data_IF_123165964578
#
_entry.id   IF_123165964578
#
_cell.length_a   1.000
_cell.length_b   1.000
_cell.length_c   1.000
_cell.angle_alpha   90.00
_cell.angle_beta   90.00
_cell.angle_gamma   90.00
#
_symmetry.space_group_name_H-M   'P 1'
#
loop_
_entity.id
_entity.type
_entity.pdbx_description
1 polymer ?
#
# COMPACT_ATOMS: atom_id res chain seq x y z
N UNK A 1 14.58 -7.99 -12.25
CA UNK A 1 13.04 -9.02 -12.16
C UNK A 1 13.31 -9.91 -13.10
N UNK A 2 13.95 -10.14 -14.17
CA UNK A 2 14.14 -12.23 -14.79
C UNK A 2 14.82 -12.53 -13.85
N UNK A 3 15.45 -12.25 -12.94
CA UNK A 3 16.81 -13.08 -11.92
C UNK A 3 15.90 -13.72 -11.19
N UNK A 4 14.45 -13.44 -10.53
CA UNK A 4 13.77 -13.33 -9.15
C UNK A 4 12.50 -14.27 -9.88
N UNK A 5 12.62 -14.25 -10.92
CA UNK A 5 11.11 -14.73 -11.50
C UNK A 5 10.65 -16.27 -11.12
N UNK A 6 11.48 -17.06 -10.59
CA UNK A 6 11.07 -18.31 -9.82
C UNK A 6 10.15 -18.11 -8.14
N UNK A 7 11.46 -17.34 -7.04
CA UNK A 7 11.50 -17.07 -6.39
C UNK A 7 9.69 -16.13 -6.03
N UNK A 8 9.67 -15.44 -6.92
CA UNK A 8 8.38 -14.55 -7.30
C UNK A 8 6.75 -15.10 -7.26
N UNK A 9 7.25 -16.26 -8.00
CA UNK A 9 6.21 -17.56 -8.28
C UNK A 9 5.71 -18.02 -7.28
N UNK A 10 6.74 -18.68 -6.57
CA UNK A 10 6.88 -19.14 -5.44
C UNK A 10 5.81 -18.58 -4.16
N UNK A 11 6.45 -17.00 -3.63
CA UNK A 11 5.56 -16.21 -3.03
C UNK A 11 4.23 -15.86 -3.56
N UNK A 12 3.45 -15.89 -4.58
CA UNK A 12 2.22 -16.14 -5.25
C UNK A 12 1.44 -17.19 -4.65
N UNK A 13 2.33 -18.56 -5.09
CA UNK A 13 1.65 -19.80 -5.21
C UNK A 13 1.25 -19.76 -3.42
N UNK A 14 2.29 -19.68 -2.74
CA UNK A 14 2.32 -19.26 -1.04
C UNK A 14 1.13 -18.67 -0.74
N UNK A 15 1.02 -17.28 -1.13
CA UNK A 15 -0.07 -16.47 -0.90
C UNK A 15 -1.96 -17.23 -1.48
N UNK A 16 -1.69 -17.86 -2.81
CA UNK A 16 -3.07 -18.36 -2.70
C UNK A 16 -3.46 -19.76 -2.27
N UNK A 17 -2.27 -20.69 -2.14
CA UNK A 17 -2.80 -22.09 -0.73
C UNK A 17 -2.85 -21.22 0.42
N UNK A 18 -2.43 -20.12 1.03
CA UNK A 18 -2.67 -19.59 2.67
C UNK A 18 -3.59 -18.86 2.80
N UNK A 19 -4.06 -18.57 1.47
CA UNK A 19 -5.27 -17.71 1.04
C UNK A 19 -4.76 -15.87 1.82
N UNK A 20 -4.10 -15.22 1.72
CA UNK A 20 -3.34 -14.41 1.64
C UNK A 20 -3.48 -13.43 0.98
N UNK A 21 -4.49 -12.55 0.93
CA UNK A 21 -4.78 -11.40 0.11
C UNK A 21 -3.02 -10.59 -0.26
N UNK A 22 -2.59 -10.47 -1.57
CA UNK A 22 -1.62 -9.57 -2.00
C UNK A 22 -2.18 -9.01 -3.49
N UNK A 23 -1.06 -7.90 -3.93
CA UNK A 23 -1.87 -6.93 -4.15
C UNK A 23 -2.21 -7.50 -5.69
N UNK A 24 -3.02 -7.46 -6.73
CA UNK A 24 -2.90 -7.75 -8.58
C UNK A 24 -1.77 -7.91 -9.13
N UNK A 25 -1.58 -7.87 -10.08
CA UNK A 25 -0.33 -7.64 -10.90
C UNK A 25 -0.34 -6.12 -11.62
N UNK A 26 -1.56 -6.28 -11.82
CA UNK A 26 -1.82 -4.53 -12.71
C UNK A 26 -1.74 -3.49 -11.81
N UNK A 27 -2.25 -3.87 -10.56
CA UNK A 27 -2.00 -2.89 -9.40
C UNK A 27 -0.24 -2.84 -8.96
N UNK A 28 0.62 -4.11 -9.21
CA UNK A 28 1.94 -4.00 -8.91
C UNK A 28 2.74 -3.23 -9.98
N UNK A 29 2.09 -3.60 -11.19
CA UNK A 29 2.78 -2.72 -12.98
C UNK A 29 2.38 -1.11 -12.54
N UNK A 30 1.52 -1.05 -12.22
CA UNK A 30 0.93 0.66 -11.80
C UNK A 30 1.62 1.13 -10.57
N UNK A 31 2.19 0.41 -9.37
CA UNK A 31 2.84 0.83 -8.12
C UNK A 31 4.64 0.86 -8.33
N UNK A 32 5.10 0.10 -9.31
CA UNK A 32 6.36 -0.08 -9.89
C UNK A 32 6.77 1.11 -10.39
N UNK A 33 5.70 0.82 -11.76
CA UNK A 33 6.52 2.04 -12.91
C UNK A 33 5.85 3.62 -12.57
N UNK A 34 5.02 3.80 -11.23
CA UNK A 34 4.69 4.77 -10.65
C UNK A 34 6.13 5.39 -9.51
N UNK A 35 7.13 4.24 -9.20
CA UNK A 35 7.99 4.33 -8.71
C UNK A 35 9.16 4.99 -9.13
N UNK A 36 9.69 4.11 -10.42
CA UNK A 36 10.38 4.52 -11.41
C UNK A 36 10.39 5.93 -12.05
N UNK A 37 8.85 6.51 -12.76
CA UNK A 37 8.12 7.61 -13.12
C UNK A 37 8.88 8.99 -12.17
N UNK A 38 8.59 8.51 -10.80
CA UNK A 38 8.50 9.64 -10.50
C UNK A 38 10.15 10.11 -9.25
N UNK A 39 10.74 9.00 -9.70
CA UNK A 39 11.99 8.75 -8.94
C UNK A 39 11.90 8.64 -7.53
N UNK A 40 10.95 8.19 -6.89
CA UNK A 40 11.30 7.57 -5.52
C UNK A 40 12.25 6.72 -4.97
N UNK A 41 12.92 7.17 -3.99
CA UNK A 41 14.17 6.36 -3.31
C UNK A 41 13.54 6.11 -1.59
N UNK A 42 12.42 6.50 -1.27
CA UNK A 42 12.25 6.08 0.47
C UNK A 42 10.70 5.80 -0.13
N UNK A 43 10.35 4.29 0.43
CA UNK A 43 8.75 4.26 0.65
C UNK A 43 8.82 3.72 1.96
N UNK A 44 7.37 4.50 2.94
CA UNK A 44 6.83 4.09 3.85
C UNK A 44 5.12 3.05 3.47
N UNK A 45 5.46 1.19 3.54
CA UNK A 45 4.30 0.54 3.31
C UNK A 45 3.80 0.40 4.90
N UNK A 46 2.22 0.52 4.71
CA UNK A 46 1.77 -0.20 5.91
C UNK A 46 0.41 -1.19 5.29
N UNK A 47 1.13 -2.54 5.66
CA UNK A 47 0.78 -3.55 5.85
C UNK A 47 1.65 -4.25 4.75
N UNK A 48 2.58 -5.01 5.28
CA UNK A 48 3.17 -6.02 4.54
C UNK A 48 2.69 -7.25 4.10
N UNK A 49 2.37 -7.61 4.48
CA UNK A 49 1.41 -9.21 4.47
C UNK A 49 2.54 -10.17 4.51
N UNK A 50 2.77 -10.80 3.33
CA UNK A 50 4.27 -11.67 3.14
C UNK A 50 5.50 -10.91 2.28
N UNK A 51 5.03 -9.57 1.95
CA UNK A 51 6.23 -9.06 1.14
C UNK A 51 6.15 -8.45 0.19
N UNK A 52 5.28 -9.07 -0.36
CA UNK A 52 5.11 -9.17 -1.78
C UNK A 52 5.50 -7.92 -2.92
N UNK A 53 4.55 -7.21 -2.14
CA UNK A 53 4.48 -5.76 -2.76
C UNK A 53 5.91 -4.91 -2.15
N UNK A 54 6.41 -5.12 -1.24
CA UNK A 54 7.46 -4.59 -0.65
C UNK A 54 8.85 -5.36 -1.79
N UNK A 55 8.78 -6.51 -2.02
CA UNK A 55 9.98 -6.59 -2.48
C UNK A 55 9.25 -6.46 -3.92
N UNK A 56 8.71 -6.53 -4.97
CA UNK A 56 8.20 -6.14 -6.23
C UNK A 56 9.06 -4.40 -5.94
N UNK A 57 8.40 -3.78 -5.07
CA UNK A 57 9.02 -2.06 -5.13
C UNK A 57 10.18 -1.88 -5.16
N UNK A 58 11.25 -2.99 -4.51
CA UNK A 58 12.78 -2.92 -4.50
C UNK A 58 12.85 -3.45 -5.97
N UNK A 59 12.24 -4.85 -6.35
CA UNK A 59 13.06 -5.06 -7.55
C UNK A 59 12.65 -3.96 -8.63
N UNK A 60 12.03 -2.84 -8.63
CA UNK A 60 11.66 -2.39 -9.42
C UNK A 60 12.99 -1.44 -9.71
N UNK A 61 13.49 -0.88 -8.76
CA UNK A 61 14.62 0.11 -8.77
C UNK A 61 15.67 0.11 -7.67
N UNK A 62 17.06 -0.16 -7.98
CA UNK A 62 18.16 -1.20 -6.83
C UNK A 62 18.42 0.44 -6.14
N UNK A 63 17.78 1.33 -6.00
CA UNK A 63 18.03 2.41 -5.56
C UNK A 63 17.12 3.12 -4.06
N UNK A 64 15.69 1.96 -4.37
CA UNK A 64 14.20 1.87 -3.42
C UNK A 64 15.00 1.46 -2.05
N UNK A 65 14.65 2.51 -1.12
CA UNK A 65 14.40 1.57 0.48
C UNK A 65 13.28 1.78 0.84
N UNK A 66 12.65 0.56 1.78
CA UNK A 66 11.28 0.58 1.71
C UNK A 66 11.72 0.12 3.83
N UNK A 67 10.52 0.75 4.09
CA UNK A 67 10.01 0.57 5.80
C UNK A 67 8.69 0.09 5.65
N UNK A 68 8.80 -0.88 6.22
CA UNK A 68 7.11 -1.66 5.91
C UNK A 68 6.90 -2.47 7.00
N UNK A 69 5.71 -2.21 7.77
CA UNK A 69 4.99 -2.67 9.23
C UNK A 69 3.58 -3.63 8.94
N UNK A 70 3.94 -4.65 9.81
CA UNK A 70 2.66 -5.52 9.93
C UNK A 70 2.93 -5.97 10.97
N UNK A 71 1.93 -6.45 11.44
CA UNK A 71 1.14 -6.34 12.84
C UNK A 71 0.88 -8.00 13.12
N UNK A 72 0.53 -8.68 11.77
CA UNK A 72 0.43 -10.20 11.87
C UNK A 72 1.66 -10.94 12.10
N UNK A 73 1.93 -11.67 13.44
CA UNK A 73 3.62 -13.00 12.97
C UNK A 73 3.78 -13.16 12.60
N UNK A 74 2.73 -14.07 11.89
CA UNK A 74 2.62 -15.28 10.48
C UNK A 74 3.07 -14.39 9.97
N UNK A 75 2.42 -14.06 9.01
CA UNK A 75 2.59 -13.04 7.73
C UNK A 75 4.16 -12.05 7.60
N UNK A 76 4.52 -11.07 8.55
CA UNK A 76 5.92 -10.97 9.39
C UNK A 76 6.72 -12.07 8.99
N UNK A 77 7.02 -13.00 9.54
CA UNK A 77 7.74 -14.27 9.54
C UNK A 77 7.62 -14.37 8.44
N UNK A 78 6.72 -14.56 7.31
CA UNK A 78 7.03 -15.35 6.04
C UNK A 78 7.62 -14.24 5.35
N UNK A 79 6.91 -13.28 5.40
CA UNK A 79 7.65 -11.47 4.98
C UNK A 79 9.18 -11.84 4.89
N UNK A 80 10.04 -11.83 6.22
CA UNK A 80 11.52 -11.58 6.86
C UNK A 80 11.64 -13.46 5.70
N UNK A 81 11.16 -14.51 5.49
CA UNK A 81 11.87 -15.50 4.85
C UNK A 81 11.73 -14.79 3.32
N UNK A 82 10.96 -13.98 2.72
CA UNK A 82 10.66 -14.06 1.65
C UNK A 82 11.89 -12.92 1.01
N UNK A 83 11.84 -11.86 1.81
CA UNK A 83 13.04 -10.57 1.74
C UNK A 83 14.00 -11.45 1.88
N UNK A 84 14.42 -12.23 2.64
CA UNK A 84 16.15 -13.21 3.04
C UNK A 84 16.28 -14.08 2.16
N UNK A 85 15.42 -14.45 1.23
CA UNK A 85 15.31 -14.94 -0.19
C UNK A 85 15.57 -14.53 -1.31
N UNK A 86 15.43 -13.27 -1.14
CA UNK A 86 15.91 -12.35 -2.34
C UNK A 86 17.26 -11.28 -2.11
N UNK A 87 17.62 -11.56 -0.94
CA UNK A 87 18.72 -11.01 -0.61
C UNK A 87 18.89 -9.27 -0.47
N UNK A 88 17.23 -8.68 -0.17
CA UNK A 88 16.52 -7.43 -0.07
C UNK A 88 16.45 -7.09 1.55
N UNK A 89 17.23 -7.83 2.49
CA UNK A 89 17.43 -7.40 4.14
C UNK A 89 18.01 -5.82 3.92
N UNK A 90 18.59 -5.23 3.01
CA UNK A 90 19.65 -4.48 3.12
C UNK A 90 18.62 -2.86 2.18
N UNK A 91 17.79 -3.62 1.98
CA UNK A 91 16.71 -2.39 1.28
C UNK A 91 15.22 -2.84 1.73
N UNK A 92 14.91 -3.49 2.20
CA UNK A 92 13.60 -3.43 3.35
C UNK A 92 13.48 -3.86 4.60
N UNK A 93 13.27 -2.99 5.51
CA UNK A 93 13.10 -2.79 6.37
C UNK A 93 11.83 -3.38 7.37
N UNK A 94 11.80 -4.20 7.60
CA UNK A 94 10.14 -4.71 8.37
C UNK A 94 10.08 -4.29 10.12
N UNK A 95 8.89 -3.69 10.42
CA UNK A 95 8.52 -3.06 11.91
C UNK A 95 7.61 -3.87 12.25
N UNK A 96 7.73 -4.88 12.85
CA UNK A 96 6.66 -6.27 13.63
C UNK A 96 5.64 -5.06 15.11
N UNK A 97 4.66 -4.11 14.25
CA UNK A 97 4.35 -3.47 15.19
C UNK A 97 2.64 -2.96 14.38
N UNK A 98 1.25 -2.72 15.26
CA UNK A 98 0.16 -2.50 14.64
C UNK A 98 0.75 -0.74 14.28
N UNK A 99 0.39 -0.41 13.08
CA UNK A 99 1.24 0.60 12.41
C UNK A 99 0.37 1.85 13.01
N UNK A 100 -0.51 2.05 13.80
CA UNK A 100 -1.22 3.16 14.82
C UNK A 100 -0.53 3.34 16.00
N UNK A 101 0.26 2.76 16.49
CA UNK A 101 1.52 2.58 17.16
C UNK A 101 3.11 2.99 16.85
N UNK A 102 3.23 2.97 15.71
CA UNK A 102 4.61 3.00 15.03
C UNK A 102 4.86 5.17 14.94
N UNK A 103 5.72 5.44 15.87
CA UNK A 103 6.69 6.84 15.43
C UNK A 103 7.77 6.81 14.57
N UNK A 104 7.51 7.18 13.27
CA UNK A 104 8.52 7.03 12.63
C UNK A 104 9.01 8.90 12.27
N UNK A 105 10.66 9.12 12.56
CA UNK A 105 11.22 10.15 12.95
C UNK A 105 11.28 10.51 11.42
N UNK A 106 11.85 9.49 10.35
CA UNK A 106 12.00 9.56 8.84
C UNK A 106 11.12 10.33 7.94
N UNK A 107 11.26 10.82 6.82
CA UNK A 107 10.07 11.32 5.86
C UNK A 107 10.38 10.52 4.91
N UNK A 108 9.36 10.27 3.88
CA UNK A 108 9.06 8.90 2.61
C UNK A 108 8.74 9.84 1.70
N UNK A 109 9.41 9.79 0.60
CA UNK A 109 8.76 10.18 -0.98
C UNK A 109 7.65 9.32 -1.20
N UNK A 110 7.50 8.57 -0.74
CA UNK A 110 5.92 7.76 -0.95
C UNK A 110 5.85 7.12 0.15
N UNK A 111 4.26 7.50 0.94
CA UNK A 111 3.58 6.74 1.75
C UNK A 111 2.68 5.20 1.14
N UNK A 112 2.84 4.12 1.06
CA UNK A 112 1.79 3.37 0.51
C UNK A 112 0.79 2.49 1.22
N UNK A 113 -0.46 2.80 1.08
CA UNK A 113 -1.49 1.97 2.03
C UNK A 113 -1.75 1.02 1.82
N UNK A 114 -1.70 -0.04 2.30
CA UNK A 114 -2.80 -1.35 1.84
C UNK A 114 -3.23 -2.58 2.98
N UNK A 115 -3.36 -1.90 4.05
CA UNK A 115 -3.92 -2.31 5.12
C UNK A 115 -5.27 -2.17 5.34
N UNK A 116 -5.64 -2.66 6.62
CA UNK A 116 -7.08 -2.73 7.12
C UNK A 116 -7.55 -1.35 6.49
N UNK A 117 -8.80 -1.16 5.79
CA UNK A 117 -9.57 -0.46 5.12
C UNK A 117 -10.20 0.39 5.99
N UNK A 118 -11.08 0.15 6.84
CA UNK A 118 -11.79 0.40 8.17
C UNK A 118 -10.77 1.48 8.78
N UNK A 119 -9.40 1.89 8.69
CA UNK A 119 -8.46 2.50 9.13
C UNK A 119 -8.06 3.18 8.34
N UNK A 120 -8.15 3.60 7.03
CA UNK A 120 -7.14 4.19 5.86
C UNK A 120 -7.53 5.71 6.42
N UNK A 121 -8.64 6.33 6.78
CA UNK A 121 -8.06 7.23 7.30
C UNK A 121 -7.11 7.99 8.29
N UNK A 122 -7.24 7.02 9.37
CA UNK A 122 -6.12 7.48 10.05
C UNK A 122 -4.42 6.91 10.31
N UNK A 123 -4.36 6.34 9.07
CA UNK A 123 -3.46 5.78 8.49
C UNK A 123 -2.93 7.01 7.65
N UNK A 124 -4.09 7.75 6.85
CA UNK A 124 -3.52 8.93 6.36
C UNK A 124 -2.89 9.76 7.06
N UNK A 125 -4.04 10.44 7.84
CA UNK A 125 -3.79 11.35 9.19
C UNK A 125 -2.12 11.53 9.71
N UNK A 126 -2.22 10.11 10.03
CA UNK A 126 -0.59 9.64 11.07
C UNK A 126 0.37 9.85 9.88
N UNK A 127 0.52 9.10 8.92
CA UNK A 127 1.48 9.14 8.01
C UNK A 127 1.99 10.61 6.93
N UNK A 128 0.88 10.88 6.66
CA UNK A 128 1.65 12.08 5.96
C UNK A 128 2.30 13.11 6.42
N UNK A 129 2.29 13.06 7.68
CA UNK A 129 3.07 13.81 8.45
C UNK A 129 4.99 13.38 8.49
N UNK A 130 4.63 12.11 7.74
CA UNK A 130 5.90 11.15 7.41
C UNK A 130 5.92 11.56 5.97
N UNK A 131 5.27 11.80 5.33
CA UNK A 131 5.35 12.38 3.94
C UNK A 131 7.04 13.92 3.39
N UNK A 132 7.21 13.44 2.68
CA UNK A 132 8.39 14.55 1.88
C UNK A 132 7.84 15.82 1.47
N UNK A 133 8.31 16.73 1.40
CA UNK A 133 7.15 17.84 0.26
C UNK A 133 6.44 18.03 -0.67
N UNK A 134 7.12 17.22 -1.80
CA UNK A 134 6.89 16.48 -3.27
C UNK A 134 6.13 14.99 -3.19
N UNK A 135 6.16 14.66 -1.76
CA UNK A 135 5.89 12.79 -1.68
C UNK A 135 4.36 12.84 -2.23
N UNK A 136 4.02 11.51 -2.24
CA UNK A 136 2.93 10.65 -2.90
C UNK A 136 2.32 9.79 -1.89
N UNK A 137 0.98 9.72 -1.49
CA UNK A 137 0.38 8.65 -0.64
C UNK A 137 -0.42 8.39 -1.80
N UNK A 138 0.04 6.76 -2.05
CA UNK A 138 -0.84 5.87 -2.98
C UNK A 138 -1.62 4.94 -2.16
N UNK A 139 -2.84 4.75 -2.11
CA UNK A 139 -3.89 3.08 -1.43
C UNK A 139 -4.50 2.61 -2.15
N UNK A 140 -4.36 1.45 -1.88
CA UNK A 140 -4.94 0.07 -2.72
C UNK A 140 -6.57 -0.08 -2.16
N UNK A 141 -7.07 -0.67 -3.26
CA UNK A 141 -8.96 -1.38 -2.89
C UNK A 141 -9.73 -0.06 -2.34
N UNK A 142 -9.28 0.64 -3.75
CA UNK A 142 -10.57 2.11 -3.82
C UNK A 142 -12.20 1.61 -4.34
N UNK A 143 -12.09 0.16 -4.92
CA UNK A 143 -12.90 -0.44 -5.60
C UNK A 143 -13.75 -1.51 -5.38
N UNK A 144 -12.76 -2.40 -4.14
CA UNK A 144 -13.00 -3.53 -3.60
C UNK A 144 -13.68 -4.32 -4.43
N UNK A 145 -13.50 -4.90 -4.68
CA UNK A 145 -14.40 -5.90 -6.10
C UNK A 145 -15.41 -5.43 -6.74
N UNK A 146 -15.61 -4.32 -7.10
CA UNK A 146 -16.28 -3.38 -8.17
C UNK A 146 -17.57 -3.40 -6.68
N UNK A 147 -17.16 -3.87 -5.70
CA UNK A 147 -18.35 -3.40 -4.04
C UNK A 147 -18.76 -2.09 -3.83
N UNK A 148 -17.75 -1.02 -4.34
CA UNK A 148 -17.71 0.55 -3.99
C UNK A 148 -19.32 0.90 -4.84
N UNK A 149 -19.12 0.39 -6.21
CA UNK A 149 -20.06 1.01 -6.55
C UNK A 149 -21.73 0.38 -6.58
N UNK A 150 -21.70 -0.60 -6.02
CA UNK A 150 -22.85 -1.51 -5.81
C UNK A 150 -24.01 -0.82 -5.15
N UNK A 151 -24.88 -1.05 -4.83
CA UNK A 151 -26.00 -0.29 -3.87
C UNK A 151 -25.75 -1.37 -2.35
N UNK A 152 -25.51 -0.89 -1.39
CA UNK A 152 -25.65 -1.53 -0.15
C UNK A 152 -26.47 -2.44 0.22
N UNK A 153 -28.29 -1.98 -0.90
CA UNK A 153 -29.07 -2.84 -0.38
C UNK A 153 -29.06 -5.02 -1.47
N UNK A 154 -27.53 -4.63 -1.95
CA UNK A 154 -27.19 -5.67 -3.10
C UNK A 154 -26.43 -6.58 -2.20
N UNK A 155 -25.64 -5.91 -1.18
CA UNK A 155 -24.87 -6.72 -0.58
C UNK A 155 -25.13 -7.07 0.74
N UNK A 156 -25.45 -8.72 0.92
CA UNK A 156 -26.04 -9.38 1.43
C UNK A 156 -25.38 -8.97 2.97
N UNK A 157 -23.81 -9.52 3.05
CA UNK A 157 -23.30 -9.99 4.20
C UNK A 157 -23.16 -7.85 5.08
N UNK A 158 -23.41 -8.13 6.45
CA UNK A 158 -23.33 -6.73 7.18
C UNK A 158 -21.66 -6.42 7.29
N UNK A 159 -21.04 -7.04 7.27
CA UNK A 159 -19.67 -6.81 7.66
C UNK A 159 -19.09 -6.43 6.34
N UNK A 160 -19.72 -6.79 5.30
CA UNK A 160 -19.21 -6.55 4.14
C UNK A 160 -19.62 -4.52 3.42
N UNK A 161 -20.90 -4.59 4.34
CA UNK A 161 -21.58 -3.43 3.88
C UNK A 161 -20.79 -2.32 4.26
N UNK A 162 -20.65 -2.50 6.20
CA UNK A 162 -19.95 -1.45 6.50
C UNK A 162 -18.27 -1.43 6.15
N UNK A 163 -17.89 -2.45 5.81
CA UNK A 163 -16.15 -2.53 4.99
C UNK A 163 -16.71 -1.50 3.65
N UNK A 164 -17.47 -1.59 3.16
CA UNK A 164 -17.87 -0.65 2.09
C UNK A 164 -17.90 0.65 2.14
N UNK A 165 -18.67 1.18 3.17
CA UNK A 165 -18.92 2.62 3.76
C UNK A 165 -17.77 3.24 4.06
N UNK A 166 -16.83 2.22 4.99
CA UNK A 166 -15.49 2.92 5.30
C UNK A 166 -14.79 3.32 4.14
N UNK A 167 -14.62 2.86 3.06
CA UNK A 167 -14.08 2.87 1.93
C UNK A 167 -14.57 3.76 0.87
N UNK A 168 -15.68 4.25 1.30
CA UNK A 168 -16.69 5.55 0.48
C UNK A 168 -16.54 6.59 1.44
N UNK A 169 -16.52 6.29 3.12
CA UNK A 169 -16.15 7.49 3.81
C UNK A 169 -14.51 8.15 3.29
N UNK A 170 -13.84 7.30 3.18
CA UNK A 170 -11.98 7.22 2.80
C UNK A 170 -12.29 7.97 1.43
N UNK A 171 -13.21 7.93 0.40
CA UNK A 171 -12.64 8.26 -1.18
C UNK A 171 -13.23 9.89 -0.64
N UNK A 172 -14.77 9.93 0.12
CA UNK A 172 -14.99 11.60 0.41
C UNK A 172 -14.19 12.46 0.91
N UNK A 173 -13.25 12.00 2.22
CA UNK A 173 -12.46 12.45 3.11
C UNK A 173 -10.97 12.81 2.05
N UNK A 174 -11.13 11.80 0.64
CA UNK A 174 -10.06 12.00 0.43
C UNK A 174 -10.56 13.73 -1.12
N UNK A 175 -11.34 13.27 -1.47
CA UNK A 175 -11.77 14.05 -2.29
C UNK A 175 -12.26 15.71 -2.04
N UNK A 176 -12.74 15.58 -0.55
CA UNK A 176 -12.71 16.91 0.13
C UNK A 176 -11.68 17.95 0.96
N UNK A 177 -10.18 16.84 0.75
CA UNK A 177 -8.70 17.27 1.41
C UNK A 177 -8.62 19.17 0.65
N UNK A 178 -8.44 19.73 1.60
CA UNK A 178 -8.21 21.06 1.13
C UNK A 178 -6.74 20.85 0.97
N UNK A 179 -5.35 20.39 1.80
CA UNK A 179 -4.26 19.73 1.73
C UNK A 179 -3.78 18.94 0.44
N UNK A 180 -4.52 18.28 0.13
CA UNK A 180 -3.85 17.06 -1.07
C UNK A 180 -4.98 17.31 -2.29
N UNK A 181 -4.13 16.73 -3.83
CA UNK A 181 -5.12 16.42 -4.49
C UNK A 181 -4.55 14.77 -4.76
N UNK A 182 -6.04 14.65 -4.85
CA UNK A 182 -5.98 12.93 -5.13
C UNK A 182 -6.69 12.81 -6.38
N UNK A 183 -6.32 12.02 -7.16
CA UNK A 183 -6.46 10.98 -8.34
C UNK A 183 -6.97 9.95 -7.84
N UNK A 184 -7.79 9.02 -9.05
CA UNK A 184 -8.83 8.24 -8.36
C UNK A 184 -8.06 7.08 -9.89
N UNK A 185 -7.89 5.62 -9.90
CA UNK A 185 -7.54 5.08 -11.20
C UNK A 185 -8.03 3.61 -10.95
N UNK A 186 -8.84 3.26 -11.90
CA UNK A 186 -9.48 2.09 -12.18
C UNK A 186 -8.53 0.96 -12.23
N UNK A 187 -7.76 0.53 -11.85
CA UNK A 187 -6.53 -0.34 -11.92
C UNK A 187 -6.36 -1.25 -10.71
N UNK A 188 -6.32 -2.20 -11.06
CA UNK A 188 -6.11 -3.51 -10.04
C UNK A 188 -7.97 -3.48 -9.09
N UNK A 189 -7.78 -3.86 -7.82
CA UNK A 189 -8.96 -3.37 -7.28
C UNK A 189 -9.28 -1.80 -6.57
N UNK A 190 -8.87 -1.25 -7.84
CA UNK A 190 -8.66 0.83 -7.47
C UNK A 190 -7.44 1.40 -6.63
N UNK A 191 -7.25 2.24 -7.33
CA UNK A 191 -6.38 2.71 -6.72
C UNK A 191 -6.50 4.55 -6.79
N UNK A 192 -5.97 4.84 -5.48
CA UNK A 192 -5.74 6.65 -5.31
C UNK A 192 -4.25 6.91 -5.46
N UNK A 193 -4.20 8.30 -5.57
CA UNK A 193 -2.53 8.53 -5.74
C UNK A 193 -2.93 10.20 -4.82
N UNK A 194 -2.78 10.33 -3.98
CA UNK A 194 -3.09 11.75 -3.45
C UNK A 194 -1.22 12.41 -3.26
N UNK A 195 -1.19 13.76 -3.56
CA UNK A 195 -0.04 14.59 -3.83
C UNK A 195 -0.42 16.19 -3.21
N UNK A 196 0.74 16.13 -1.76
CA UNK A 196 0.29 17.64 -1.34
C UNK A 196 0.45 19.00 -1.97
N UNK A 197 -0.45 19.64 -2.13
CA UNK A 197 -0.95 20.67 -2.95
C UNK A 197 0.18 21.99 -2.74
N UNK A 198 0.85 22.66 -3.48
CA UNK A 198 1.60 23.51 -2.85
C UNK A 198 1.05 24.62 -2.27
N UNK A 199 1.91 25.74 -1.43
CA UNK A 199 1.21 26.47 -0.71
C UNK A 199 0.93 27.66 -1.91
N UNK A 200 1.03 27.72 -3.03
CA UNK A 200 0.60 28.58 -4.13
C UNK A 200 -0.49 28.66 -4.77
N UNK A 201 -0.87 27.72 -4.70
CA UNK A 201 -2.12 27.16 -5.42
C UNK A 201 -3.73 27.41 -4.47
N UNK A 202 -3.56 28.35 -3.37
CA UNK A 202 -4.84 28.81 -2.99
C UNK A 202 -4.62 30.40 -3.26
#
# INVERSE_FOLDING_TARGET
MVEHLNEIKEIKKYALENKVPIMMDDGIDFLTTFIIKNQIKSVLEIGTAIGYSAIMMALSNPYVMITSIERDEVRYLEALKNIKKLNLEDRITLIFKDALDVKLPDKFDLVFIDAAKSQSIHFFEQFSRNLNNNGFIITDNMDFHGYVKKDEKEIKSRNLRQLVRKIKEYRVYLEENSDYQTEFYTIGDGISVSRKKDKLDI
#
